data_IF_509868127787
#
_entry.id   IF_509868127787
#
_cell.length_a   1.000
_cell.length_b   1.000
_cell.length_c   1.000
_cell.angle_alpha   90.00
_cell.angle_beta   90.00
_cell.angle_gamma   90.00
#
_symmetry.space_group_name_H-M   'P 1'
#
loop_
_entity.id
_entity.type
_entity.pdbx_description
1 polymer ?
#
# COMPACT_ATOMS: atom_id res chain seq x y z
N UNK A 1 12.31 0.51 -63.56
CA UNK A 1 12.60 0.74 -65.40
C UNK A 1 12.33 -0.14 -66.20
N UNK A 2 13.10 -1.10 -65.42
CA UNK A 2 12.67 -2.91 -66.21
C UNK A 2 11.42 -3.20 -66.77
N UNK A 3 11.25 -3.41 -65.05
CA UNK A 3 9.68 -3.62 -65.19
C UNK A 3 8.57 -2.74 -66.27
N UNK A 4 8.87 -1.76 -66.54
CA UNK A 4 7.61 -0.67 -67.45
C UNK A 4 8.76 -1.45 -69.04
N UNK A 5 9.57 -1.73 -69.11
CA UNK A 5 10.03 -1.74 -70.89
C UNK A 5 9.53 -3.31 -70.82
N UNK A 6 8.86 -4.20 -70.39
CA UNK A 6 8.48 -5.54 -70.13
C UNK A 6 6.94 -5.56 -70.26
N UNK A 7 6.41 -4.45 -70.46
CA UNK A 7 4.86 -4.26 -70.49
C UNK A 7 4.12 -4.93 -69.41
N UNK A 8 4.45 -5.12 -68.22
CA UNK A 8 3.85 -5.84 -67.10
C UNK A 8 3.58 -4.76 -66.59
N UNK A 9 3.54 -3.47 -66.24
CA UNK A 9 2.77 -2.78 -65.07
C UNK A 9 2.94 -1.21 -65.90
N UNK A 10 1.66 -1.06 -65.71
CA UNK A 10 1.29 0.79 -66.22
C UNK A 10 1.96 1.54 -65.36
N UNK A 11 2.60 2.99 -65.85
CA UNK A 11 3.12 4.01 -64.81
C UNK A 11 2.04 4.42 -63.74
N UNK A 12 0.88 4.79 -64.01
CA UNK A 12 0.22 4.77 -62.52
C UNK A 12 0.04 3.72 -61.59
N UNK A 13 0.50 2.07 -61.54
CA UNK A 13 1.11 1.26 -60.67
C UNK A 13 2.16 1.70 -60.11
N UNK A 14 3.03 1.62 -61.05
CA UNK A 14 4.34 2.15 -60.11
C UNK A 14 4.30 3.66 -59.55
N UNK A 15 3.63 4.73 -60.06
CA UNK A 15 3.66 5.78 -59.19
C UNK A 15 2.54 5.54 -57.90
N UNK A 16 1.53 4.36 -57.81
CA UNK A 16 1.02 4.20 -56.89
C UNK A 16 1.30 3.44 -55.62
N UNK A 17 1.93 2.45 -56.24
CA UNK A 17 3.02 1.62 -55.20
C UNK A 17 4.43 2.31 -54.31
N UNK A 18 4.74 3.22 -55.19
CA UNK A 18 5.98 4.28 -54.75
C UNK A 18 5.02 5.08 -53.80
N UNK A 19 4.15 5.76 -54.09
CA UNK A 19 3.42 6.43 -53.30
C UNK A 19 2.89 6.20 -51.72
N UNK A 20 2.38 4.83 -51.67
CA UNK A 20 1.79 3.98 -50.58
C UNK A 20 2.64 3.44 -49.91
N UNK A 21 3.95 3.33 -50.28
CA UNK A 21 5.14 3.02 -49.37
C UNK A 21 5.66 3.68 -48.86
N UNK A 22 6.11 5.24 -49.71
CA UNK A 22 5.97 6.24 -49.00
C UNK A 22 5.30 6.61 -47.95
N UNK A 23 3.79 6.82 -48.33
CA UNK A 23 3.51 6.95 -47.26
C UNK A 23 3.03 6.08 -45.69
N UNK A 24 2.92 4.91 -46.10
CA UNK A 24 3.55 3.95 -44.92
C UNK A 24 4.55 4.33 -44.43
N UNK A 25 5.82 4.21 -45.12
CA UNK A 25 7.13 4.67 -44.48
C UNK A 25 6.88 6.12 -43.49
N UNK A 26 6.02 7.24 -44.01
CA UNK A 26 5.85 8.13 -42.59
C UNK A 26 5.24 7.92 -41.39
N UNK A 27 3.63 7.03 -41.93
CA UNK A 27 2.96 7.11 -40.80
C UNK A 27 3.63 6.26 -39.83
N UNK A 28 4.36 5.32 -40.18
CA UNK A 28 4.77 4.36 -39.46
C UNK A 28 6.30 5.07 -38.11
N UNK A 29 6.74 6.35 -39.29
CA UNK A 29 7.89 6.93 -38.73
C UNK A 29 7.64 7.90 -37.61
N UNK A 30 6.24 8.50 -37.68
CA UNK A 30 5.37 9.47 -36.64
C UNK A 30 4.97 8.91 -35.59
N UNK A 31 4.49 7.15 -36.09
CA UNK A 31 4.40 6.29 -34.29
C UNK A 31 5.39 6.27 -33.19
N UNK A 32 6.55 6.44 -33.81
CA UNK A 32 7.71 6.18 -33.25
C UNK A 32 7.76 7.20 -31.56
N UNK A 33 7.25 8.27 -31.62
CA UNK A 33 7.18 8.92 -30.41
C UNK A 33 6.32 8.56 -29.53
N UNK A 34 5.05 7.96 -30.19
CA UNK A 34 3.95 7.39 -29.23
C UNK A 34 4.32 6.32 -28.52
N UNK A 35 5.09 5.51 -28.61
CA UNK A 35 5.60 4.60 -28.38
C UNK A 35 6.89 5.33 -26.77
N UNK A 36 7.30 6.00 -26.98
CA UNK A 36 8.06 6.42 -25.92
C UNK A 36 6.90 6.87 -24.67
N UNK A 37 6.00 7.69 -24.82
CA UNK A 37 4.81 7.57 -24.62
C UNK A 37 4.18 6.52 -23.70
N UNK A 38 3.85 6.34 -24.69
CA UNK A 38 3.17 4.41 -23.82
C UNK A 38 4.24 3.75 -22.64
N UNK A 39 5.65 3.57 -23.11
CA UNK A 39 6.48 2.98 -22.31
C UNK A 39 6.27 3.85 -21.45
N UNK A 40 6.22 5.12 -20.86
CA UNK A 40 6.52 6.53 -19.60
C UNK A 40 4.95 5.84 -18.82
N UNK A 41 4.01 5.94 -19.89
CA UNK A 41 2.39 5.54 -19.19
C UNK A 41 2.68 4.34 -18.31
N UNK A 42 3.10 3.61 -18.93
CA UNK A 42 3.12 1.98 -18.10
C UNK A 42 3.74 2.01 -16.97
N UNK A 43 5.11 2.44 -16.75
CA UNK A 43 5.61 2.55 -15.71
C UNK A 43 5.17 3.66 -14.88
N UNK A 44 4.28 4.55 -14.91
CA UNK A 44 3.86 5.29 -13.66
C UNK A 44 2.23 4.39 -13.65
N UNK A 45 1.87 3.61 -14.30
CA UNK A 45 0.44 2.91 -14.15
C UNK A 45 1.06 1.90 -12.91
N UNK A 46 2.40 1.63 -13.26
CA UNK A 46 2.99 0.19 -12.43
C UNK A 46 2.70 0.61 -10.89
N UNK A 47 3.25 1.82 -10.30
CA UNK A 47 3.53 2.37 -9.27
C UNK A 47 1.93 2.83 -8.86
N UNK A 48 1.09 3.08 -9.34
CA UNK A 48 -0.33 3.06 -9.07
C UNK A 48 -0.97 1.40 -8.51
N UNK A 49 -0.10 0.44 -9.21
CA UNK A 49 -1.08 -1.04 -9.22
C UNK A 49 -0.67 -0.76 -7.95
N UNK A 50 0.69 -1.31 -7.85
CA UNK A 50 1.63 -1.45 -6.33
C UNK A 50 1.06 -0.97 -5.35
N UNK A 51 0.60 -0.12 -5.36
CA UNK A 51 -0.21 0.74 -4.28
C UNK A 51 -1.49 0.04 -3.99
N UNK A 52 -2.71 0.12 -5.29
CA UNK A 52 -4.17 -0.77 -5.07
C UNK A 52 -3.48 -1.70 -4.73
N UNK A 53 -2.99 -2.48 -5.02
CA UNK A 53 -2.64 -4.26 -5.25
C UNK A 53 -2.45 -4.51 -3.25
N UNK A 54 -1.89 -3.49 -2.68
CA UNK A 54 -1.19 -3.37 -1.58
C UNK A 54 -2.01 -4.26 -0.17
N UNK A 55 -2.26 -5.11 0.08
CA UNK A 55 -2.97 -5.77 1.31
C UNK A 55 -2.46 -5.20 2.55
N UNK A 56 -2.89 -4.06 3.45
CA UNK A 56 -2.25 -3.72 4.66
C UNK A 56 -2.50 -5.08 5.43
N UNK A 57 -1.00 -4.91 6.87
CA UNK A 57 -1.27 -5.79 7.71
C UNK A 57 -2.68 -5.84 8.86
N UNK A 58 -2.78 -4.28 8.58
CA UNK A 58 -4.24 -4.13 10.00
C UNK A 58 -5.47 -3.26 8.66
N UNK A 59 -6.24 -4.19 8.46
CA UNK A 59 -7.07 -3.84 7.15
C UNK A 59 -8.21 -3.31 8.17
N UNK A 60 -8.53 -1.70 7.66
CA UNK A 60 -9.44 -1.22 8.50
C UNK A 60 -10.65 -1.34 7.72
N UNK A 61 -10.74 -1.77 6.30
CA UNK A 61 -11.87 -1.87 6.07
C UNK A 61 -12.35 -3.31 5.81
N UNK A 62 -11.92 -4.72 6.49
CA UNK A 62 -12.28 -5.66 7.00
C UNK A 62 -13.28 -5.81 7.79
N UNK A 63 -14.40 -6.57 7.73
CA UNK A 63 -15.18 -7.14 8.44
C UNK A 63 -14.82 -7.84 9.27
N UNK A 64 -13.81 -8.42 9.44
CA UNK A 64 -13.25 -9.70 10.44
C UNK A 64 -12.89 -9.24 11.72
N UNK A 65 -13.20 -9.93 12.55
CA UNK A 65 -12.86 -9.65 13.96
C UNK A 65 -13.94 -9.37 14.94
N UNK A 66 -14.05 -9.76 16.27
CA UNK A 66 -14.97 -9.76 16.83
C UNK A 66 -15.87 -7.91 17.30
N UNK A 67 -16.98 -7.97 17.44
CA UNK A 67 -17.24 -6.54 17.79
C UNK A 67 -18.43 -7.02 19.25
N UNK A 68 -17.54 -6.82 20.31
CA UNK A 68 -18.62 -7.05 21.44
C UNK A 68 -19.79 -6.25 21.51
N UNK A 69 -20.71 -6.52 22.10
CA UNK A 69 -21.77 -5.82 22.00
C UNK A 69 -21.28 -4.53 23.42
N UNK A 70 -20.70 -4.84 24.25
CA UNK A 70 -20.52 -4.36 25.03
C UNK A 70 -18.85 -4.15 26.19
N UNK A 71 -18.36 -2.90 26.10
CA UNK A 71 -17.17 -2.90 26.77
C UNK A 71 -17.22 -2.51 28.21
N UNK A 72 -16.80 -2.98 28.79
CA UNK A 72 -15.98 -2.52 30.10
C UNK A 72 -15.30 -1.11 30.32
N UNK A 73 -13.99 -1.33 29.83
CA UNK A 73 -13.19 -0.36 29.46
C UNK A 73 -11.98 -0.43 30.32
N UNK A 74 -11.57 -1.62 30.58
CA UNK A 74 -10.34 -2.20 30.86
C UNK A 74 -9.49 -2.65 30.19
N UNK A 75 -8.37 -1.89 30.37
CA UNK A 75 -7.02 -2.03 29.24
C UNK A 75 -5.69 -3.09 30.11
N UNK A 76 -4.96 -3.72 29.18
CA UNK A 76 -4.48 -4.72 30.14
C UNK A 76 -2.99 -4.82 28.52
N UNK A 77 -2.05 -4.29 29.25
CA UNK A 77 -0.14 -4.69 28.38
C UNK A 77 0.03 -5.72 29.50
N UNK A 78 0.35 -6.66 28.16
CA UNK A 78 1.12 -7.73 29.30
C UNK A 78 2.32 -8.12 28.22
N UNK A 79 3.76 -8.16 28.65
CA UNK A 79 4.57 -8.29 28.36
C UNK A 79 5.41 -7.26 27.26
N UNK A 80 4.61 -6.60 27.02
CA UNK A 80 4.48 -5.63 25.56
C UNK A 80 6.37 -5.53 25.01
N UNK A 81 6.54 -5.59 23.87
CA UNK A 81 7.77 -5.52 23.18
C UNK A 81 7.31 -4.48 21.96
N UNK A 82 8.18 -3.60 21.54
CA UNK A 82 7.64 -2.82 20.57
C UNK A 82 8.55 -1.57 19.92
N UNK A 83 9.02 -2.01 18.45
CA UNK A 83 9.87 -0.93 17.89
C UNK A 83 9.01 -0.36 16.42
N UNK A 84 8.97 0.72 16.27
CA UNK A 84 8.55 0.89 15.12
C UNK A 84 8.96 0.94 13.77
N UNK A 85 7.91 0.40 12.89
CA UNK A 85 8.89 -0.43 11.12
C UNK A 85 9.84 0.17 10.59
N UNK A 86 9.46 1.74 10.94
CA UNK A 86 10.23 2.82 10.11
C UNK A 86 11.86 2.82 10.88
N UNK A 87 11.72 2.15 12.43
CA UNK A 87 13.27 2.00 12.88
C UNK A 87 13.26 0.68 13.85
N UNK A 88 13.42 -0.22 12.99
CA UNK A 88 13.14 -2.01 13.80
C UNK A 88 14.72 -2.26 14.42
N UNK A 89 15.76 -1.21 14.43
CA UNK A 89 16.95 -1.97 15.65
C UNK A 89 16.54 -0.87 16.74
N UNK A 90 15.84 -0.15 17.35
CA UNK A 90 15.45 0.87 18.00
C UNK A 90 14.26 0.32 18.98
N UNK A 91 14.25 -0.39 20.05
CA UNK A 91 12.89 -1.06 20.89
C UNK A 91 12.58 0.38 21.59
N UNK A 92 11.32 0.38 21.39
CA UNK A 92 10.62 1.58 22.22
C UNK A 92 9.94 1.19 23.96
N UNK A 93 9.63 -0.13 23.14
CA UNK A 93 8.82 -0.28 24.62
C UNK A 93 9.95 -1.89 25.05
N UNK A 94 9.75 -2.37 26.06
CA UNK A 94 10.99 -3.48 26.29
C UNK A 94 10.14 -4.26 27.67
N UNK A 95 8.77 -4.78 27.29
CA UNK A 95 8.23 -5.17 28.56
C UNK A 95 7.35 -4.91 29.29
N UNK A 96 6.66 -4.03 28.53
CA UNK A 96 5.67 -3.15 29.49
C UNK A 96 4.40 -3.67 29.90
N UNK A 97 4.46 -3.86 31.44
CA UNK A 97 3.00 -3.98 31.77
C UNK A 97 2.23 -3.11 32.73
N UNK A 98 1.05 -3.15 32.04
CA UNK A 98 0.35 -1.62 32.13
C UNK A 98 -1.20 -2.48 32.35
N UNK A 99 -1.90 -2.42 33.96
CA UNK A 99 -3.02 -2.59 33.88
C UNK A 99 -3.81 -1.19 34.20
N UNK A 100 -4.91 -0.77 33.40
CA UNK A 100 -5.86 0.41 33.79
C UNK A 100 -7.35 -0.33 34.06
N UNK A 101 -7.48 -0.37 35.42
CA UNK A 101 -8.88 -0.46 35.84
C UNK A 101 -9.95 0.41 34.89
N UNK A 102 -11.35 -0.20 34.97
CA UNK A 102 -12.56 0.39 34.54
C UNK A 102 -12.86 1.82 35.30
N UNK A 103 -12.85 2.86 34.86
CA UNK A 103 -13.18 4.02 35.21
C UNK A 103 -12.00 4.61 36.04
N UNK A 104 -10.79 4.42 35.93
CA UNK A 104 -10.03 4.86 36.36
C UNK A 104 -9.15 5.75 35.31
N UNK A 105 -8.60 6.75 35.69
CA UNK A 105 -7.39 7.73 34.60
C UNK A 105 -6.12 7.04 35.45
N UNK A 106 -5.42 6.80 34.46
CA UNK A 106 -3.91 6.68 34.57
C UNK A 106 -3.11 7.59 33.54
N UNK A 107 -2.17 8.29 34.11
CA UNK A 107 -1.35 9.23 33.52
C UNK A 107 0.09 8.69 33.28
N UNK A 108 0.45 8.65 31.88
CA UNK A 108 1.80 7.84 31.48
C UNK A 108 2.68 9.13 31.73
N UNK A 109 4.03 9.32 32.65
CA UNK A 109 5.21 10.26 32.59
C UNK A 109 6.16 9.81 32.25
N UNK A 110 6.73 10.63 31.83
CA UNK A 110 8.52 10.23 31.69
C UNK A 110 9.05 11.56 30.75
N UNK A 111 10.45 11.10 30.35
CA UNK A 111 11.21 11.70 29.26
C UNK A 111 10.60 11.47 28.10
N UNK A 112 11.04 12.82 26.82
CA UNK A 112 10.65 12.43 25.55
C UNK A 112 11.35 11.60 25.10
N UNK A 113 10.58 10.57 24.53
CA UNK A 113 11.01 9.29 23.19
C UNK A 113 10.50 8.06 24.39
N UNK A 114 10.11 8.27 25.23
CA UNK A 114 10.39 6.80 26.39
C UNK A 114 8.88 6.10 25.69
N UNK A 115 8.32 6.01 24.44
CA UNK A 115 6.77 5.73 24.44
C UNK A 115 5.67 5.42 25.12
N UNK A 116 5.62 6.82 25.64
CA UNK A 116 4.28 7.11 26.29
C UNK A 116 3.23 7.22 25.15
N UNK A 117 3.69 7.71 24.05
CA UNK A 117 2.62 8.18 23.04
C UNK A 117 2.43 6.57 21.95
N UNK A 118 3.19 6.34 21.84
CA UNK A 118 3.55 4.75 21.82
C UNK A 118 2.25 3.81 22.51
N UNK A 119 2.39 4.01 23.53
CA UNK A 119 1.24 3.32 24.26
C UNK A 119 -0.15 3.43 24.06
N UNK A 120 -0.61 4.44 24.15
CA UNK A 120 -1.96 4.89 22.84
C UNK A 120 -2.34 4.68 21.63
N UNK A 121 -0.87 5.02 20.90
CA UNK A 121 -1.12 4.45 19.56
C UNK A 121 -1.44 2.78 19.26
N UNK A 122 -1.11 1.98 20.11
CA UNK A 122 -0.93 0.42 20.68
C UNK A 122 -2.35 0.12 20.99
N UNK A 123 -3.01 1.19 22.01
CA UNK A 123 -4.30 0.80 22.29
C UNK A 123 -5.66 0.48 21.20
N UNK A 124 -5.30 1.85 20.33
CA UNK A 124 -5.64 2.20 19.00
C UNK A 124 -5.03 1.28 17.75
N UNK A 125 -4.29 0.33 17.91
CA UNK A 125 -4.19 -0.85 16.53
C UNK A 125 -3.55 -0.08 15.75
N UNK A 126 -2.81 1.14 16.09
CA UNK A 126 -2.34 1.77 14.81
C UNK A 126 -0.75 1.02 14.56
N UNK A 127 -0.24 0.06 15.56
CA UNK A 127 0.50 -0.85 15.30
C UNK A 127 0.34 -1.89 15.80
N UNK A 128 0.80 -3.44 15.56
CA UNK A 128 0.69 -4.30 15.87
C UNK A 128 1.86 -5.01 17.00
N UNK A 129 1.73 -5.23 18.34
CA UNK A 129 3.25 -5.44 18.86
C UNK A 129 4.00 -6.42 18.42
N UNK A 130 5.19 -6.67 18.11
CA UNK A 130 6.22 -8.07 18.06
C UNK A 130 6.09 -8.61 19.48
N UNK A 131 6.00 -8.99 20.68
CA UNK A 131 5.81 -9.56 21.34
C UNK A 131 5.00 -9.18 22.92
N UNK A 132 4.44 -9.91 22.76
CA UNK A 132 3.57 -9.67 23.98
C UNK A 132 2.12 -9.20 23.39
N UNK A 133 0.68 -8.82 24.53
CA UNK A 133 -0.36 -8.93 23.97
C UNK A 133 -0.68 -6.95 24.26
N UNK A 134 -1.61 -6.62 23.75
CA UNK A 134 -2.79 -5.78 24.51
C UNK A 134 -3.95 -6.30 24.64
N UNK A 135 -4.72 -6.05 25.66
CA UNK A 135 -6.18 -6.55 25.42
C UNK A 135 -7.04 -5.52 25.96
N UNK A 136 -8.39 -5.31 25.27
CA UNK A 136 -9.13 -4.79 26.17
C UNK A 136 -10.55 -5.37 27.00
N UNK A 137 -10.86 -5.71 27.66
CA UNK A 137 -11.56 -6.07 28.89
C UNK A 137 -11.06 -8.23 28.49
N UNK A 138 -9.82 -8.22 28.33
CA UNK A 138 -9.34 -9.30 28.33
C UNK A 138 -9.02 -9.51 26.96
N UNK A 139 -9.96 -9.45 26.31
CA UNK A 139 -9.42 -9.96 24.47
C UNK A 139 -8.39 -9.03 23.97
N UNK A 140 -8.10 -9.66 23.21
CA UNK A 140 -6.62 -9.14 22.60
C UNK A 140 -7.17 -8.48 21.64
N UNK A 141 -6.41 -7.15 21.30
CA UNK A 141 -6.94 -6.10 20.27
C UNK A 141 -6.82 -6.99 18.66
N UNK A 142 -5.75 -7.78 18.45
CA UNK A 142 -5.52 -8.37 17.32
C UNK A 142 -7.16 -9.35 16.90
N UNK A 143 -7.62 -9.66 17.75
CA UNK A 143 -8.95 -10.55 17.64
C UNK A 143 -10.12 -9.38 17.47
N UNK A 144 -9.86 -8.53 17.53
CA UNK A 144 -11.18 -7.13 17.61
C UNK A 144 -11.22 -6.52 16.29
N UNK A 145 -12.56 -6.34 15.48
CA UNK A 145 -12.52 -5.45 14.55
C UNK A 145 -11.98 -4.23 14.43
N UNK A 146 -11.39 -3.94 13.10
CA UNK A 146 -10.70 -2.54 13.59
C UNK A 146 -11.03 -1.20 13.66
N UNK A 147 -12.44 -1.21 12.67
CA UNK A 147 -13.41 -0.41 12.49
C UNK A 147 -14.43 -0.13 13.32
N UNK A 148 -14.71 -1.61 14.37
CA UNK A 148 -15.40 -1.29 15.79
C UNK A 148 -14.22 -0.81 16.85
N UNK A 149 -13.25 -1.13 16.86
CA UNK A 149 -12.24 -0.54 18.13
C UNK A 149 -11.75 1.15 18.12
N UNK A 150 -12.26 1.80 16.89
CA UNK A 150 -11.78 3.07 16.53
C UNK A 150 -13.33 3.86 16.47
#
# INVERSE_FOLDING_TARGET
TVLYLDDEITPGDILTTFLAVLFGAFGLGQAGPNFAEFTSARAAAASIWEVIDQIPTIDCFSNDGKKPEKIIGQVTFEGVHFSYPSRSTVKVLNGVNLKVDVGKTVALVGSSGCGKSTCIQLVQRFYDVASGSVKIDGIDIRDLNVSWLR
#
